data_IF_855943490232
#
_entry.id   IF_855943490232
#
_cell.length_a   1.000
_cell.length_b   1.000
_cell.length_c   1.000
_cell.angle_alpha   90.00
_cell.angle_beta   90.00
_cell.angle_gamma   90.00
#
_symmetry.space_group_name_H-M   'P 1'
#
loop_
_entity.id
_entity.type
_entity.pdbx_description
1 polymer ?
#
# COMPACT_ATOMS: atom_id res chain seq x y z
N UNK A 1 -33.69 11.48 10.11
CA UNK A 1 -33.18 10.23 9.91
C UNK A 1 -31.89 10.28 8.94
N UNK A 2 -32.04 10.87 7.43
CA UNK A 2 -31.15 10.80 6.25
C UNK A 2 -30.20 11.82 6.26
N UNK A 3 -30.29 13.25 7.08
CA UNK A 3 -28.97 13.91 7.58
C UNK A 3 -27.97 13.11 8.27
N UNK A 4 -28.49 12.41 9.55
CA UNK A 4 -27.69 11.87 10.58
C UNK A 4 -26.56 10.58 9.64
N UNK A 5 -27.29 9.78 9.09
CA UNK A 5 -26.79 8.98 8.01
C UNK A 5 -25.48 9.15 7.01
N UNK A 6 -25.29 10.65 6.58
CA UNK A 6 -24.84 11.42 5.54
C UNK A 6 -23.74 11.84 6.58
N UNK A 7 -23.91 12.02 8.20
CA UNK A 7 -22.37 12.73 8.91
C UNK A 7 -21.49 11.34 8.79
N UNK A 8 -22.47 9.76 9.73
CA UNK A 8 -21.58 8.54 9.82
C UNK A 8 -21.05 8.13 8.48
N UNK A 9 -21.19 8.69 7.42
CA UNK A 9 -21.12 7.98 6.51
C UNK A 9 -19.59 9.08 6.08
N UNK A 10 -19.84 10.08 6.10
CA UNK A 10 -18.70 10.94 5.64
C UNK A 10 -17.26 10.55 6.46
N UNK A 11 -17.53 9.80 8.12
CA UNK A 11 -16.50 9.80 8.99
C UNK A 11 -16.04 8.59 8.51
N UNK A 12 -16.48 7.66 7.70
CA UNK A 12 -16.00 6.27 6.67
C UNK A 12 -14.77 6.80 5.91
N UNK A 13 -14.94 8.48 5.28
CA UNK A 13 -14.42 8.59 4.18
C UNK A 13 -12.92 9.33 4.39
N UNK A 14 -13.07 10.12 5.34
CA UNK A 14 -12.13 10.51 5.79
C UNK A 14 -10.32 10.04 6.10
N UNK A 15 -10.58 8.87 5.90
CA UNK A 15 -9.39 8.03 5.75
C UNK A 15 -9.09 7.72 4.09
N UNK A 16 -7.96 8.67 3.49
CA UNK A 16 -7.39 8.44 2.63
C UNK A 16 -7.16 6.87 2.34
N UNK A 17 -7.66 6.22 1.33
CA UNK A 17 -6.78 4.49 1.73
C UNK A 17 -5.45 4.92 1.69
N UNK A 18 -4.78 4.36 2.14
CA UNK A 18 -3.34 4.77 3.27
C UNK A 18 -3.21 3.77 1.32
N UNK A 19 -2.13 4.44 1.12
CA UNK A 19 -1.36 3.47 -0.42
C UNK A 19 -1.02 2.56 -0.01
N UNK A 20 -1.76 1.68 0.09
CA UNK A 20 -0.96 -0.06 0.36
C UNK A 20 0.37 0.00 -0.18
N UNK A 21 1.38 0.03 0.34
CA UNK A 21 2.51 -0.60 0.08
C UNK A 21 2.64 -2.05 -0.15
N UNK A 22 2.07 -2.66 -0.81
CA UNK A 22 2.64 -3.94 -1.40
C UNK A 22 4.06 -4.05 -1.54
N UNK A 23 4.23 -5.49 -1.33
CA UNK A 23 5.40 -5.77 -2.05
C UNK A 23 5.14 -6.39 -3.31
N UNK A 24 6.48 -6.21 -4.38
CA UNK A 24 6.16 -6.69 -5.81
C UNK A 24 6.70 -8.27 -6.05
N UNK A 25 6.15 -8.75 -6.97
CA UNK A 25 6.90 -10.15 -6.85
C UNK A 25 8.31 -10.27 -6.94
N UNK A 26 8.94 -10.97 -6.04
CA UNK A 26 10.67 -11.09 -5.78
C UNK A 26 10.97 -9.94 -5.13
N UNK A 27 10.27 -9.21 -4.58
CA UNK A 27 10.80 -7.93 -4.15
C UNK A 27 12.20 -9.00 -3.11
N UNK A 28 11.75 -9.68 -2.03
CA UNK A 28 12.50 -9.78 -1.45
C UNK A 28 13.87 -10.98 -2.19
N UNK A 29 13.48 -10.61 -3.25
CA UNK A 29 15.41 -11.42 -3.50
C UNK A 29 16.41 -10.42 -3.40
N UNK A 30 17.04 -10.57 -2.86
CA UNK A 30 18.42 -9.00 -2.36
C UNK A 30 19.10 -8.72 -3.43
N UNK A 31 19.34 -7.63 -4.36
CA UNK A 31 20.68 -7.66 -5.39
C UNK A 31 21.92 -7.83 -4.20
N UNK A 32 22.98 -7.86 -5.17
CA UNK A 32 24.23 -8.26 -4.50
C UNK A 32 24.89 -6.81 -3.35
N UNK A 33 25.60 -6.81 -2.25
CA UNK A 33 25.82 -5.61 -1.79
C UNK A 33 26.89 -5.51 -2.64
N UNK A 34 26.65 -3.86 -2.29
CA UNK A 34 27.27 -2.64 -2.76
C UNK A 34 26.36 -2.02 -4.28
N UNK A 35 25.31 -2.83 -4.07
CA UNK A 35 24.20 -2.45 -6.04
C UNK A 35 23.46 -1.09 -4.90
N UNK A 36 23.52 -0.19 -5.70
CA UNK A 36 22.45 0.70 -5.28
C UNK A 36 21.27 0.83 -6.73
N UNK A 37 19.87 0.93 -5.89
CA UNK A 37 18.59 0.68 -7.06
C UNK A 37 17.64 1.50 -6.78
N UNK A 38 17.47 2.55 -7.94
CA UNK A 38 16.76 3.43 -7.69
C UNK A 38 15.40 2.98 -8.39
N UNK A 39 14.03 2.87 -7.77
CA UNK A 39 12.83 2.99 -8.36
C UNK A 39 12.09 3.81 -8.44
N UNK A 40 11.23 4.30 -9.80
CA UNK A 40 10.24 5.68 -9.62
C UNK A 40 8.36 4.62 -9.66
N UNK A 41 7.50 4.76 -9.02
CA UNK A 41 6.40 4.08 -9.72
C UNK A 41 5.66 5.56 -10.12
N UNK A 42 4.64 5.67 -10.72
CA UNK A 42 3.20 5.82 -11.01
C UNK A 42 2.01 4.82 -10.31
N UNK A 43 0.89 5.44 -9.54
CA UNK A 43 0.18 4.27 -9.23
C UNK A 43 -1.13 5.43 -9.75
N UNK A 44 -2.20 5.02 -10.15
CA UNK A 44 -3.36 5.35 -11.06
C UNK A 44 -4.57 4.48 -10.30
N UNK A 45 -5.38 4.88 -9.07
CA UNK A 45 -6.14 3.84 -8.04
C UNK A 45 -7.37 4.75 -8.61
N UNK A 46 -8.51 3.76 -8.62
CA UNK A 46 -10.07 4.20 -8.83
C UNK A 46 -10.89 3.57 -7.88
N UNK A 47 -12.10 4.34 -7.56
CA UNK A 47 -12.97 3.64 -7.06
C UNK A 47 -14.36 3.86 -7.34
N UNK A 48 -15.37 2.99 -7.66
CA UNK A 48 -17.04 3.78 -7.80
C UNK A 48 -17.48 3.22 -7.18
N UNK A 49 -17.36 2.42 -5.90
CA UNK A 49 -18.21 1.93 -5.19
C UNK A 49 -18.01 1.81 -3.74
N UNK A 50 -18.72 1.83 -2.60
CA UNK A 50 -18.48 2.06 -1.30
C UNK A 50 -18.91 1.36 -0.83
N UNK A 51 -18.19 -0.09 0.00
CA UNK A 51 -18.75 -1.39 0.78
C UNK A 51 -18.98 -0.50 2.35
N UNK A 52 -19.79 -1.41 3.46
CA UNK A 52 -19.94 -1.71 4.47
C UNK A 52 -20.28 -3.11 4.73
N UNK A 53 -19.72 -3.61 5.81
CA UNK A 53 -19.63 -4.66 6.26
C UNK A 53 -20.46 -5.59 5.34
N UNK A 54 -19.77 -5.96 4.11
CA UNK A 54 -20.13 -6.57 3.10
C UNK A 54 -21.31 -6.10 1.72
N UNK A 55 -22.00 -5.21 2.66
CA UNK A 55 -22.80 -4.41 1.76
C UNK A 55 -22.64 -3.32 0.39
N UNK A 56 -22.74 -3.04 -0.28
CA UNK A 56 -22.98 -2.44 -1.46
C UNK A 56 -23.43 -1.14 -1.20
N UNK A 57 -23.21 -0.37 -0.46
CA UNK A 57 -23.54 1.01 0.34
C UNK A 57 -24.00 2.40 -0.71
N UNK A 58 -23.17 2.47 -1.41
CA UNK A 58 -22.77 3.08 -3.20
C UNK A 58 -22.18 2.42 -3.91
N UNK A 59 -22.82 3.03 -5.11
CA UNK A 59 -21.96 2.91 -6.45
C UNK A 59 -22.21 4.35 -7.48
N UNK A 60 -22.28 5.42 -6.37
CA UNK A 60 -22.01 6.59 -6.87
C UNK A 60 -21.15 7.15 -6.15
N UNK A 61 -19.76 6.36 -5.87
CA UNK A 61 -18.66 6.93 -4.92
C UNK A 61 -17.49 6.97 -6.02
N UNK A 62 -16.61 7.89 -6.44
CA UNK A 62 -15.90 8.29 -7.62
C UNK A 62 -14.54 8.98 -6.66
N UNK A 63 -13.58 7.55 -6.41
CA UNK A 63 -12.64 8.61 -6.00
C UNK A 63 -11.30 7.99 -7.40
N UNK A 64 -10.69 8.94 -7.10
CA UNK A 64 -9.28 8.97 -8.30
C UNK A 64 -8.04 9.43 -7.58
N UNK A 65 -6.72 8.52 -7.92
CA UNK A 65 -5.64 9.04 -6.74
C UNK A 65 -4.66 8.96 -8.17
N UNK A 66 -3.93 9.78 -8.42
CA UNK A 66 -2.71 9.42 -8.91
C UNK A 66 -1.64 10.10 -8.21
N UNK A 67 -0.55 8.87 -7.77
CA UNK A 67 0.71 9.29 -7.02
C UNK A 67 2.56 8.21 -7.59
N UNK A 68 2.78 9.63 -7.64
CA UNK A 68 4.51 9.19 -7.80
C UNK A 68 4.78 8.44 -7.00
N UNK A 69 5.78 7.44 -6.56
CA UNK A 69 6.63 7.48 -5.57
C UNK A 69 7.97 6.99 -6.17
N UNK A 70 9.37 7.61 -5.02
CA UNK A 70 10.42 7.65 -5.53
C UNK A 70 10.81 6.94 -4.67
N UNK A 71 12.13 5.81 -4.67
CA UNK A 71 12.49 5.04 -3.91
C UNK A 71 13.48 4.40 -4.14
N UNK A 72 14.97 5.07 -3.42
CA UNK A 72 16.33 4.58 -3.16
C UNK A 72 16.68 3.91 -2.51
N UNK A 73 17.79 2.49 -2.96
CA UNK A 73 17.23 1.67 -2.25
C UNK A 73 18.82 1.04 -1.96
N UNK A 74 19.93 1.19 -1.00
CA UNK A 74 21.41 0.73 -0.85
C UNK A 74 21.38 -0.44 -0.37
N UNK A 75 22.03 -1.90 -0.97
CA UNK A 75 22.03 -2.99 -0.44
C UNK A 75 23.64 -3.45 -0.11
N UNK A 76 23.55 -3.36 0.86
CA UNK A 76 24.92 -3.90 1.68
C UNK A 76 24.77 -4.59 2.95
N UNK A 77 25.71 -4.95 3.80
CA UNK A 77 25.83 -5.83 4.51
C UNK A 77 26.59 -5.37 6.20
N UNK A 78 25.63 -6.31 7.07
CA UNK A 78 26.10 -5.85 8.27
C UNK A 78 26.34 -7.31 9.39
N UNK A 79 27.99 -7.92 9.75
CA UNK A 79 27.77 -9.00 9.83
C UNK A 79 27.72 -9.85 8.62
N UNK A 80 26.92 -11.03 8.72
CA UNK A 80 26.43 -12.28 7.89
C UNK A 80 24.92 -11.97 6.98
N UNK A 81 24.90 -10.79 7.41
CA UNK A 81 23.25 -10.47 7.39
C UNK A 81 23.71 -9.59 6.02
N UNK A 82 22.74 -9.31 4.95
CA UNK A 82 22.19 -8.74 3.89
C UNK A 82 21.25 -7.64 4.74
N UNK A 83 21.18 -6.43 4.29
CA UNK A 83 20.68 -5.09 4.38
C UNK A 83 20.45 -4.27 3.63
N UNK A 84 19.38 -3.96 3.40
CA UNK A 84 18.84 -3.02 2.24
C UNK A 84 18.10 -1.39 3.28
N UNK A 85 18.61 -0.54 3.42
CA UNK A 85 17.93 0.95 4.08
C UNK A 85 17.33 1.35 2.87
N UNK A 86 16.56 2.04 2.75
CA UNK A 86 15.11 2.47 1.54
C UNK A 86 14.52 3.48 2.25
N UNK A 87 13.82 4.35 1.75
CA UNK A 87 12.90 5.42 1.82
C UNK A 87 11.83 5.61 0.37
N UNK A 88 10.91 6.35 0.78
CA UNK A 88 10.12 6.11 -0.11
C UNK A 88 9.17 7.63 0.14
N UNK A 89 8.92 8.33 -0.80
CA UNK A 89 8.92 10.14 -1.13
C UNK A 89 7.89 9.92 -1.70
N UNK A 90 6.17 9.80 -1.61
CA UNK A 90 5.40 9.83 -2.35
C UNK A 90 4.98 11.51 -2.51
N UNK A 91 4.48 11.79 -3.77
CA UNK A 91 3.68 13.02 -4.43
C UNK A 91 2.46 12.58 -5.38
N UNK A 92 1.67 13.44 -5.24
CA UNK A 92 0.04 13.18 -6.01
C UNK A 92 -1.12 14.04 -5.51
N UNK A 93 -1.84 13.46 -6.23
CA UNK A 93 -3.24 13.92 -6.28
C UNK A 93 -4.17 13.03 -5.56
N UNK A 94 -5.66 13.32 -5.16
CA UNK A 94 -6.74 12.58 -4.98
C UNK A 94 -8.21 13.73 -5.40
N UNK A 95 -8.65 12.90 -6.29
CA UNK A 95 -10.31 13.37 -6.32
C UNK A 95 -11.42 12.77 -5.64
N UNK A 96 -12.17 12.97 -5.59
CA UNK A 96 -13.77 12.69 -4.59
C UNK A 96 -14.56 13.18 -4.88
N UNK A 97 -15.63 12.62 -5.14
CA UNK A 97 -16.85 13.01 -5.44
C UNK A 97 -18.52 12.00 -5.36
N UNK A 98 -18.90 12.31 -5.85
CA UNK A 98 -20.64 11.30 -6.29
C UNK A 98 -21.33 11.56 -4.60
N UNK A 99 -22.83 10.75 -5.00
CA UNK A 99 -23.87 11.04 -3.62
C UNK A 99 -23.20 10.13 -2.75
N UNK A 100 -22.17 9.48 -2.42
CA UNK A 100 -21.98 9.11 -0.77
C UNK A 100 -21.82 10.12 -0.22
N UNK A 101 -20.69 10.70 -1.04
CA UNK A 101 -20.48 12.46 -0.28
C UNK A 101 -21.25 13.73 -0.09
N UNK A 102 -22.51 12.95 -0.51
CA UNK A 102 -23.19 14.35 -0.35
C UNK A 102 -23.17 15.10 -1.82
N UNK A 103 -23.07 14.59 -3.20
CA UNK A 103 -22.45 15.33 -4.24
C UNK A 103 -21.66 16.46 -4.06
N UNK A 104 -20.99 16.17 -3.03
CA UNK A 104 -19.74 17.51 -3.03
C UNK A 104 -18.06 17.01 -3.59
N UNK A 105 -17.69 17.63 -4.26
CA UNK A 105 -16.26 17.71 -4.48
C UNK A 105 -15.14 17.47 -3.92
N UNK A 106 -14.28 16.69 -3.56
CA UNK A 106 -13.01 17.26 -2.79
C UNK A 106 -11.90 17.27 -3.33
N UNK A 107 -10.70 17.14 -3.26
CA UNK A 107 -9.48 17.39 -3.52
C UNK A 107 -8.56 17.68 -2.67
N UNK A 108 -7.28 16.67 -3.10
CA UNK A 108 -5.91 17.27 -2.42
C UNK A 108 -4.74 17.07 -3.18
N UNK A 109 -3.98 17.86 -2.82
CA UNK A 109 -2.66 17.72 -3.69
C UNK A 109 -1.42 17.79 -3.10
N UNK A 110 -0.14 17.28 -3.48
CA UNK A 110 0.60 17.81 -2.22
C UNK A 110 1.86 16.42 -1.71
N UNK A 111 2.76 16.32 -0.92
CA UNK A 111 3.33 15.27 -0.68
C UNK A 111 2.42 14.20 0.60
N UNK A 112 2.76 12.74 0.51
CA UNK A 112 2.39 12.09 1.29
C UNK A 112 3.47 11.66 2.12
N UNK A 113 3.01 11.12 3.55
CA UNK A 113 3.89 10.89 4.22
C UNK A 113 4.74 9.84 4.22
N UNK A 114 5.93 10.49 4.16
CA UNK A 114 7.14 9.34 3.30
C UNK A 114 7.62 8.25 4.64
N UNK A 115 8.15 7.09 3.64
CA UNK A 115 8.27 5.71 4.29
C UNK A 115 10.01 5.43 4.47
N UNK A 116 10.51 5.32 5.25
CA UNK A 116 11.67 4.48 5.62
C UNK A 116 11.61 2.78 6.53
N UNK A 117 12.17 2.99 5.77
CA UNK A 117 12.51 0.96 5.89
C UNK A 117 14.02 0.29 5.73
N UNK A 118 14.05 -1.08 5.91
CA UNK A 118 15.05 -1.11 5.64
C UNK A 118 14.95 -3.29 5.94
N UNK A 119 15.45 -4.13 4.74
CA UNK A 119 14.64 -5.33 4.74
C UNK A 119 15.87 -6.50 5.05
N UNK A 120 16.28 -6.55 6.60
CA UNK A 120 17.14 -7.81 6.26
C UNK A 120 17.07 -9.24 6.00
N UNK A 121 17.32 -9.41 5.38
CA UNK A 121 17.69 -11.22 5.04
C UNK A 121 18.28 -11.62 5.63
N UNK A 122 17.59 -12.71 6.78
CA UNK A 122 18.53 -13.80 7.80
C UNK A 122 18.36 -15.49 6.91
N UNK A 123 17.26 -15.51 5.43
CA UNK A 123 17.90 -16.31 5.15
C UNK A 123 18.30 -15.89 3.33
N UNK A 124 19.57 -16.43 2.76
CA UNK A 124 20.38 -15.71 1.38
C UNK A 124 20.61 -17.14 0.98
N UNK A 125 20.14 -17.81 0.04
CA UNK A 125 20.45 -18.89 -0.53
C UNK A 125 19.84 -18.76 -2.02
N UNK A 126 20.78 -18.25 -2.45
CA UNK A 126 20.51 -18.83 -4.43
C UNK A 126 20.96 -19.41 -4.94
N UNK A 127 21.10 -20.71 -4.26
CA UNK A 127 21.77 -22.39 -4.64
C UNK A 127 20.11 -23.17 -4.38
N UNK A 128 19.55 -22.81 -3.60
CA UNK A 128 18.34 -23.33 -3.25
C UNK A 128 17.26 -22.69 -3.36
N UNK A 129 17.52 -21.51 -4.15
CA UNK A 129 16.43 -20.11 -4.41
C UNK A 129 15.55 -19.85 -3.34
N UNK A 130 15.94 -19.81 -1.90
CA UNK A 130 15.60 -19.30 -1.14
C UNK A 130 16.02 -18.20 -0.06
N UNK A 131 15.25 -17.49 0.26
CA UNK A 131 15.17 -16.10 0.57
C UNK A 131 14.00 -15.71 1.70
N UNK A 132 14.29 -15.07 3.03
CA UNK A 132 13.53 -15.28 3.89
C UNK A 132 14.12 -14.01 4.61
N UNK A 133 13.24 -12.57 4.95
CA UNK A 133 13.78 -11.26 5.60
C UNK A 133 12.43 -10.83 6.06
N UNK A 134 13.05 -9.62 6.98
CA UNK A 134 12.00 -9.18 7.97
C UNK A 134 12.20 -7.51 7.52
N UNK A 135 11.01 -6.85 7.21
CA UNK A 135 11.15 -5.48 6.49
C UNK A 135 10.25 -4.50 7.70
N UNK A 136 10.91 -3.97 8.93
CA UNK A 136 9.93 -3.02 9.61
C UNK A 136 9.58 -1.75 8.62
N UNK A 137 8.84 -1.14 8.28
CA UNK A 137 8.12 -0.09 7.74
C UNK A 137 7.87 0.94 8.54
N UNK A 138 8.15 2.40 8.50
CA UNK A 138 7.42 3.10 9.74
C UNK A 138 7.26 4.51 8.58
N UNK A 139 6.05 4.50 9.04
CA UNK A 139 5.33 6.11 8.03
C UNK A 139 6.24 7.18 9.32
N UNK A 140 6.37 8.23 8.79
CA UNK A 140 6.45 9.62 9.40
C UNK A 140 4.97 10.13 8.72
N UNK A 141 4.47 11.24 9.98
CA UNK A 141 3.68 11.84 9.81
C UNK A 141 3.93 13.66 9.16
N UNK A 142 4.67 13.51 8.22
CA UNK A 142 4.93 14.83 8.21
C UNK A 142 4.71 15.66 6.27
N UNK A 143 3.60 14.72 5.75
CA UNK A 143 2.99 14.47 4.87
C UNK A 143 2.00 16.18 4.94
N UNK A 144 1.34 16.30 3.51
CA UNK A 144 0.39 17.36 3.68
C UNK A 144 -0.87 17.18 4.48
N UNK A 145 -1.18 17.52 5.52
CA UNK A 145 -2.60 16.92 6.71
C UNK A 145 -3.16 18.88 6.87
N UNK A 146 -4.36 19.35 6.63
CA UNK A 146 -5.20 19.87 7.06
C UNK A 146 -6.43 19.80 7.26
N UNK A 147 -6.77 19.69 8.94
CA UNK A 147 -8.20 18.88 9.34
C UNK A 147 -9.44 19.98 8.87
N UNK A 148 -9.32 20.51 8.26
CA UNK A 148 -10.35 21.84 7.97
C UNK A 148 -10.66 20.87 6.26
N UNK A 149 -9.90 20.28 5.79
CA UNK A 149 -9.95 19.52 4.50
C UNK A 149 -10.74 18.21 4.48
N UNK A 150 -11.48 17.63 4.09
CA UNK A 150 -12.28 16.07 4.01
C UNK A 150 -11.34 15.40 3.52
N UNK A 151 -10.64 15.46 2.17
CA UNK A 151 -9.39 14.65 1.79
C UNK A 151 -8.34 15.45 2.05
N UNK A 152 -7.44 14.35 2.38
CA UNK A 152 -5.50 15.16 2.73
C UNK A 152 -4.57 13.58 2.07
N UNK A 153 -3.44 14.09 1.97
CA UNK A 153 -2.81 13.53 1.32
C UNK A 153 -1.90 12.53 1.92
N UNK A 154 -1.85 13.07 3.87
CA UNK A 154 -1.66 12.72 5.07
C UNK A 154 -2.17 11.92 5.58
N UNK A 155 -1.93 11.01 6.42
CA UNK A 155 -2.74 10.47 7.64
C UNK A 155 -2.68 11.07 9.13
N UNK A 156 -1.94 12.19 8.74
CA UNK A 156 -0.97 12.96 10.33
C UNK A 156 -0.69 11.99 11.52
N UNK A 157 -0.24 10.74 11.21
CA UNK A 157 -0.15 10.00 12.29
C UNK A 157 1.23 8.82 11.80
N UNK A 158 1.87 8.58 12.98
CA UNK A 158 2.54 7.30 12.55
C UNK A 158 1.99 5.84 12.21
N UNK A 159 2.65 5.15 11.15
CA UNK A 159 2.84 3.87 11.35
C UNK A 159 3.44 2.84 11.26
N UNK A 160 3.29 1.62 11.83
CA UNK A 160 4.58 0.96 12.10
C UNK A 160 4.16 -0.33 11.33
N UNK A 161 4.94 -1.04 10.35
CA UNK A 161 4.38 -1.84 9.78
C UNK A 161 5.61 -2.88 9.65
N UNK A 162 5.60 -4.08 10.24
CA UNK A 162 6.63 -5.50 10.75
C UNK A 162 6.06 -5.88 9.37
N UNK A 163 6.82 -6.78 8.45
CA UNK A 163 6.84 -7.55 7.24
C UNK A 163 7.62 -8.43 7.48
N UNK A 164 7.08 -9.61 7.57
CA UNK A 164 8.10 -11.12 6.88
C UNK A 164 8.04 -11.60 5.47
N UNK A 165 8.74 -11.46 4.62
CA UNK A 165 8.48 -12.00 3.19
C UNK A 165 9.24 -13.51 3.11
N UNK A 166 9.13 -14.45 2.61
CA UNK A 166 9.27 -15.44 2.47
C UNK A 166 9.34 -15.45 0.52
N UNK A 167 10.67 -16.03 -0.35
CA UNK A 167 10.58 -16.11 -2.07
C UNK A 167 11.23 -17.74 -1.91
N UNK A 168 10.88 -18.68 -2.54
CA UNK A 168 10.93 -20.25 -2.99
C UNK A 168 11.13 -20.16 -4.47
N UNK A 169 11.80 -20.58 -4.81
CA UNK A 169 12.20 -20.81 -6.32
C UNK A 169 11.71 -22.64 -6.41
N UNK A 170 10.99 -23.00 -7.50
CA UNK A 170 10.77 -24.26 -7.55
C UNK A 170 11.20 -24.48 -9.36
N UNK A 171 12.00 -25.60 -9.14
CA UNK A 171 12.85 -25.95 -11.01
C UNK A 171 13.33 -24.47 -11.49
N UNK A 172 13.64 -24.27 -12.61
CA UNK A 172 14.17 -22.89 -12.98
C UNK A 172 13.46 -21.73 -13.24
N UNK A 173 11.92 -21.89 -13.49
CA UNK A 173 11.14 -20.69 -14.06
C UNK A 173 9.71 -20.65 -13.48
N UNK A 174 10.15 -21.03 -11.67
CA UNK A 174 8.61 -20.54 -11.03
C UNK A 174 9.15 -20.15 -9.45
N UNK A 175 8.54 -19.19 -9.28
CA UNK A 175 8.65 -18.52 -7.92
C UNK A 175 7.43 -18.36 -6.99
N UNK A 176 7.61 -18.22 -6.05
CA UNK A 176 6.11 -18.12 -4.74
C UNK A 176 6.90 -17.53 -3.38
N UNK A 177 5.86 -15.97 -3.44
CA UNK A 177 6.46 -15.50 -2.36
C UNK A 177 5.21 -15.45 -1.56
N UNK A 178 5.22 -15.45 -0.49
CA UNK A 178 4.86 -15.21 0.54
C UNK A 178 5.09 -14.28 1.77
N UNK A 179 4.32 -13.24 1.96
CA UNK A 179 4.19 -12.30 3.01
C UNK A 179 3.36 -11.94 3.81
N UNK A 180 3.52 -11.68 4.88
CA UNK A 180 2.72 -11.66 5.96
C UNK A 180 3.26 -9.97 6.95
N UNK A 181 2.64 -9.52 7.02
CA UNK A 181 2.56 -8.03 7.51
C UNK A 181 1.36 -7.94 8.77
N UNK A 182 2.05 -6.83 9.19
CA UNK A 182 0.77 -5.90 10.84
C UNK A 182 1.43 -4.60 10.52
N UNK A 183 0.13 -3.73 10.65
CA UNK A 183 -0.25 -2.48 10.95
C UNK A 183 -0.49 -1.98 12.02
N UNK A 184 0.54 -1.25 12.87
CA UNK A 184 0.35 -0.13 13.94
C UNK A 184 0.15 0.85 13.78
N UNK A 185 -1.31 1.08 13.99
CA UNK A 185 -1.30 3.53 13.76
C UNK A 185 -1.14 3.60 15.52
N UNK A 186 -0.32 5.22 15.18
CA UNK A 186 -0.87 6.13 16.49
C UNK A 186 -1.94 6.60 16.36
N UNK A 187 -2.94 7.54 16.90
CA UNK A 187 -3.72 8.46 16.85
C UNK A 187 -3.55 9.89 16.28
N UNK A 188 -4.48 9.90 15.13
CA UNK A 188 -4.26 11.29 15.37
C UNK A 188 -5.58 12.34 15.80
N UNK A 189 -4.68 13.05 16.47
CA UNK A 189 -5.46 14.04 17.79
C UNK A 189 -6.21 15.32 17.16
N UNK A 190 -5.68 15.75 15.72
CA UNK A 190 -5.54 16.38 15.10
C UNK A 190 -7.26 16.02 13.89
N UNK A 191 -7.92 14.97 13.91
CA UNK A 191 -8.82 14.73 13.17
C UNK A 191 -10.11 15.36 13.26
N UNK A 192 -10.32 15.92 11.10
CA UNK A 192 -11.65 16.37 11.35
C UNK A 192 -12.54 17.17 11.65
N UNK A 193 -12.69 18.13 12.04
CA UNK A 193 -13.98 19.23 12.47
C UNK A 193 -13.09 20.63 11.82
N UNK A 194 -14.22 21.68 11.21
CA UNK A 194 -13.86 22.76 11.96
C UNK A 194 -13.68 23.74 13.00
N UNK A 195 -14.51 23.11 14.14
CA UNK A 195 -14.42 23.90 15.18
C UNK A 195 -14.04 23.15 15.79
N UNK A 196 -13.97 22.10 16.49
CA UNK A 196 -13.39 20.61 17.17
C UNK A 196 -12.91 19.97 16.83
N UNK A 197 -11.25 20.13 16.92
CA UNK A 197 -10.35 18.92 17.14
C UNK A 197 -11.05 17.40 17.22
N UNK A 198 -11.02 16.25 17.14
CA UNK A 198 -11.57 14.74 17.25
C UNK A 198 -10.34 14.06 17.01
N UNK A 199 -10.18 12.62 17.97
CA UNK A 199 -9.21 11.70 17.71
C UNK A 199 -10.04 10.50 16.65
N UNK A 200 -8.90 10.88 15.92
CA UNK A 200 -9.19 9.07 15.18
C UNK A 200 -8.07 7.74 15.56
N UNK A 201 -8.41 6.96 16.18
CA UNK A 201 -8.09 5.91 16.65
C UNK A 201 -8.32 4.86 15.57
N UNK A 202 -7.11 4.06 15.56
CA UNK A 202 -7.57 2.36 14.65
C UNK A 202 -7.01 1.40 15.12
N UNK A 203 -7.55 0.66 14.94
CA UNK A 203 -6.88 -0.85 15.49
C UNK A 203 -6.15 -1.06 14.59
N UNK A 204 -5.01 -2.35 14.86
CA UNK A 204 -4.35 -2.83 13.69
C UNK A 204 -4.98 -3.62 13.07
N UNK A 205 -4.14 -3.54 11.94
CA UNK A 205 -4.51 -4.98 10.16
C UNK A 205 -3.51 -5.86 10.66
N UNK A 206 -3.72 -6.85 9.79
CA UNK A 206 -2.77 -7.79 9.09
C UNK A 206 -3.08 -7.90 7.76
N UNK A 207 -1.67 -8.09 6.99
CA UNK A 207 -2.36 -8.26 5.81
C UNK A 207 -1.35 -9.84 5.36
N UNK A 208 -2.02 -10.22 4.52
CA UNK A 208 -1.22 -11.27 3.90
C UNK A 208 -1.11 -11.04 1.72
N UNK A 209 0.12 -11.18 1.42
CA UNK A 209 0.30 -11.04 0.00
C UNK A 209 0.83 -12.42 -0.40
N UNK A 210 0.51 -12.56 -1.40
CA UNK A 210 0.96 -14.18 -2.57
C UNK A 210 1.30 -13.86 -3.99
N UNK A 211 2.39 -14.14 -4.31
CA UNK A 211 2.79 -13.96 -5.38
C UNK A 211 3.61 -15.08 -6.10
N UNK A 212 2.86 -15.52 -7.29
CA UNK A 212 3.13 -16.67 -8.14
C UNK A 212 3.48 -16.03 -9.13
N UNK A 213 5.00 -16.39 -9.64
CA UNK A 213 5.38 -15.52 -10.68
C UNK A 213 6.29 -16.63 -11.37
N UNK A 214 6.27 -16.76 -12.79
CA UNK A 214 7.01 -17.54 -14.05
C UNK A 214 8.00 -16.86 -14.77
N UNK A 215 9.19 -17.75 -15.03
CA UNK A 215 9.76 -16.47 -16.29
C UNK A 215 9.57 -17.30 -17.83
N UNK A 216 8.73 -16.48 -18.28
CA UNK A 216 8.69 -16.65 -19.72
C UNK A 216 9.95 -16.82 -20.48
N UNK A 217 10.83 -15.38 -20.94
CA UNK A 217 11.88 -15.75 -20.71
C UNK A 217 13.11 -15.07 -19.50
N UNK A 218 14.31 -15.10 -20.03
CA UNK A 218 15.40 -13.74 -19.10
C UNK A 218 15.26 -13.17 -18.99
N UNK A 219 13.99 -12.60 -19.77
CA UNK A 219 13.81 -10.78 -19.35
C UNK A 219 12.40 -10.62 -19.03
N UNK A 220 11.51 -11.57 -19.69
CA UNK A 220 10.16 -11.43 -19.15
C UNK A 220 9.75 -12.32 -17.87
N UNK A 221 8.88 -11.62 -16.61
CA UNK A 221 8.26 -12.86 -16.15
C UNK A 221 6.93 -11.82 -16.24
N UNK A 222 5.99 -12.77 -15.46
CA UNK A 222 4.87 -12.84 -15.43
C UNK A 222 4.51 -13.21 -13.57
N UNK A 223 3.47 -12.16 -13.27
CA UNK A 223 3.21 -12.95 -11.86
C UNK A 223 1.80 -12.94 -11.81
N UNK A 224 0.90 -13.67 -10.27
CA UNK A 224 -0.57 -13.11 -10.43
C UNK A 224 -0.09 -13.34 -9.06
N UNK A 225 -0.67 -12.62 -8.13
CA UNK A 225 -0.42 -11.64 -7.13
C UNK A 225 -1.90 -11.48 -6.84
N UNK A 226 -2.06 -12.10 -5.09
CA UNK A 226 -3.09 -12.18 -4.05
C UNK A 226 -2.92 -11.04 -3.25
N UNK A 227 -3.72 -10.50 -2.81
CA UNK A 227 -3.80 -9.64 -1.44
C UNK A 227 -5.31 -9.80 -0.93
N UNK A 228 -4.45 -9.77 0.98
CA UNK A 228 -5.47 -9.84 1.78
C UNK A 228 -5.27 -8.82 2.67
N UNK A 229 -6.13 -7.94 3.39
CA UNK A 229 -6.40 -7.28 4.76
C UNK A 229 -7.65 -7.27 5.76
N UNK A 230 -7.02 -7.95 6.78
CA UNK A 230 -8.17 -7.89 7.76
C UNK A 230 -8.03 -6.77 9.10
N UNK A 231 -9.14 -6.02 9.56
CA UNK A 231 -8.79 -5.28 10.96
C UNK A 231 -8.79 -3.94 10.72
N UNK A 232 -8.62 -3.01 11.74
CA UNK A 232 -8.25 -1.74 11.58
C UNK A 232 -9.42 -1.22 11.77
N UNK A 233 -10.52 -1.50 12.83
CA UNK A 233 -11.71 -0.75 12.65
C UNK A 233 -11.18 0.36 13.14
N UNK A 234 -11.86 1.23 12.81
CA UNK A 234 -11.74 3.08 13.21
C UNK A 234 -12.48 3.26 14.49
N UNK A 235 -11.41 4.50 15.30
CA UNK A 235 -12.85 5.07 16.37
C UNK A 235 -12.74 6.61 16.09
N UNK A 236 -13.84 7.42 16.41
CA UNK A 236 -13.75 8.67 16.12
C UNK A 236 -14.46 9.19 17.33
N UNK A 237 -13.70 9.63 18.43
CA UNK A 237 -13.85 10.25 19.57
C UNK A 237 -14.24 9.19 20.53
N UNK A 238 -13.73 8.35 20.54
CA UNK A 238 -13.91 6.50 21.24
C UNK A 238 -15.67 6.04 21.18
N UNK A 239 -16.25 6.63 19.57
CA UNK A 239 -17.29 5.91 18.74
C UNK A 239 -16.46 5.19 17.95
N UNK A 240 -16.94 3.34 17.99
CA UNK A 240 -16.69 3.15 16.61
C UNK A 240 -17.37 3.05 15.46
N UNK A 241 -16.39 3.04 13.97
CA UNK A 241 -16.75 3.12 13.05
C UNK A 241 -17.99 1.95 12.20
N UNK A 242 -17.75 0.85 13.11
CA UNK A 242 -17.81 -0.24 12.82
C UNK A 242 -17.62 -0.87 10.91
N UNK A 243 -16.27 -0.51 10.53
CA UNK A 243 -15.88 0.03 9.31
C UNK A 243 -14.55 -1.43 9.24
N UNK A 244 -14.44 -3.02 10.39
CA UNK A 244 -13.63 -3.62 10.35
C UNK A 244 -13.35 -3.98 8.75
N UNK A 245 -12.40 -4.31 8.23
CA UNK A 245 -11.78 -4.41 6.74
C UNK A 245 -11.67 -6.04 6.96
N UNK A 246 -12.42 -6.82 5.32
CA UNK A 246 -11.86 -8.18 5.39
C UNK A 246 -11.78 -7.91 4.09
N UNK A 247 -10.81 -7.43 3.30
CA UNK A 247 -11.01 -6.91 2.13
C UNK A 247 -9.82 -7.87 1.21
N UNK A 248 -10.26 -8.58 -0.18
CA UNK A 248 -9.45 -9.75 -0.97
C UNK A 248 -9.21 -8.45 -2.24
N UNK A 249 -7.81 -8.50 -2.89
CA UNK A 249 -7.42 -8.17 -3.90
C UNK A 249 -6.96 -9.41 -5.24
N UNK A 250 -7.37 -9.28 -5.98
CA UNK A 250 -6.53 -9.98 -7.11
C UNK A 250 -5.57 -9.06 -8.24
N UNK A 251 -4.20 -9.77 -8.73
CA UNK A 251 -3.53 -8.31 -9.21
C UNK A 251 -2.82 -9.77 -10.36
N UNK A 252 -2.27 -8.98 -11.43
CA UNK A 252 -1.63 -9.42 -12.59
C UNK A 252 -0.57 -8.57 -12.61
N UNK A 253 0.77 -8.89 -12.89
CA UNK A 253 1.91 -8.41 -13.06
C UNK A 253 3.00 -8.88 -14.34
N UNK A 254 3.24 -7.77 -15.10
CA UNK A 254 4.49 -8.25 -16.24
C UNK A 254 5.97 -7.57 -15.80
N UNK A 255 6.64 -7.92 -15.64
CA UNK A 255 7.78 -7.54 -15.50
C UNK A 255 9.13 -7.74 -16.53
N UNK A 256 9.67 -6.78 -17.31
CA UNK A 256 10.60 -6.88 -18.28
C UNK A 256 11.62 -6.07 -18.32
N UNK A 257 13.25 -7.16 -18.07
CA UNK A 257 14.28 -6.53 -18.11
C UNK A 257 15.06 -5.78 -18.73
N UNK A 258 15.63 -4.63 -19.47
CA UNK A 258 16.09 -3.95 -20.09
C UNK A 258 17.55 -3.87 -19.96
N UNK A 259 18.42 -4.80 -20.72
CA UNK A 259 20.25 -4.53 -20.65
C UNK A 259 19.99 -5.33 -19.44
N UNK A 260 21.40 -4.86 -18.75
CA UNK A 260 21.95 -5.19 -17.28
C UNK A 260 21.33 -4.46 -16.13
N UNK A 261 20.67 -3.49 -16.47
CA UNK A 261 20.46 -2.58 -15.16
C UNK A 261 19.14 -1.72 -15.32
N UNK A 262 18.25 -2.23 -16.31
CA UNK A 262 16.55 -1.38 -16.01
C UNK A 262 15.96 -2.74 -15.97
N UNK A 263 14.44 -2.64 -15.34
CA UNK A 263 13.06 -3.39 -15.09
C UNK A 263 12.29 -2.24 -15.28
N UNK A 264 11.30 -3.04 -16.17
CA UNK A 264 9.81 -2.54 -16.54
C UNK A 264 9.20 -3.38 -15.85
N UNK A 265 7.93 -2.79 -14.84
CA UNK A 265 6.65 -3.00 -14.55
C UNK A 265 5.36 -2.73 -14.55
N UNK A 266 4.66 -3.18 -15.31
CA UNK A 266 3.09 -2.98 -15.03
C UNK A 266 2.46 -3.92 -14.07
N UNK A 267 1.64 -3.35 -13.23
CA UNK A 267 0.57 -4.52 -12.58
C UNK A 267 -0.65 -3.90 -12.63
N UNK A 268 -2.00 -4.42 -12.69
CA UNK A 268 -3.22 -3.90 -13.05
C UNK A 268 -3.65 -5.02 -11.48
N UNK A 269 -4.27 -4.46 -10.23
CA UNK A 269 -4.66 -5.20 -9.35
C UNK A 269 -6.60 -4.69 -9.14
N UNK A 270 -7.18 -5.61 -8.90
CA UNK A 270 -8.67 -5.44 -8.19
C UNK A 270 -9.06 -5.97 -7.66
N UNK A 271 -9.72 -4.43 -6.00
CA UNK A 271 -10.35 -5.39 -4.99
C UNK A 271 -11.87 -6.10 -5.49
N UNK A 272 -11.82 -7.76 -5.57
CA UNK A 272 -12.98 -8.44 -5.75
C UNK A 272 -14.25 -8.77 -4.67
N UNK A 273 -13.45 -8.80 -3.65
CA UNK A 273 -14.72 -8.85 -2.59
C UNK A 273 -13.77 -7.96 -1.11
N UNK A 274 -15.10 -7.01 -0.80
CA UNK A 274 -14.44 -5.95 0.17
C UNK A 274 -15.82 -5.98 0.98
N UNK A 275 -14.98 -6.22 2.82
CA UNK A 275 -16.24 -5.80 3.77
C UNK A 275 -16.56 -4.49 4.05
N UNK A 276 -15.39 -3.72 3.89
CA UNK A 276 -16.00 -1.89 4.52
C UNK A 276 -14.74 -1.46 3.10
N UNK A 277 -14.87 -0.25 3.11
CA UNK A 277 -13.95 1.41 2.35
C UNK A 277 -14.61 0.79 1.11
N UNK A 278 -14.00 1.52 0.40
CA UNK A 278 -13.81 1.76 -1.28
C UNK A 278 -13.51 0.42 -1.61
N UNK A 279 -13.73 -0.26 -2.70
CA UNK A 279 -13.56 -1.39 -3.71
C UNK A 279 -12.45 -0.61 -4.91
N UNK A 280 -10.96 -0.69 -4.77
CA UNK A 280 -10.34 0.19 -5.51
C UNK A 280 -9.47 -0.83 -6.78
N UNK A 281 -9.61 0.23 -7.98
CA UNK A 281 -8.82 -0.69 -9.16
C UNK A 281 -7.69 0.10 -9.45
N UNK A 282 -6.37 -0.72 -9.08
CA UNK A 282 -5.48 0.02 -9.35
C UNK A 282 -4.60 -0.23 -10.69
N UNK A 283 -4.05 0.39 -11.42
CA UNK A 283 -2.98 0.48 -11.94
C UNK A 283 -1.67 0.98 -11.65
N UNK A 284 -0.41 0.08 -11.98
CA UNK A 284 1.12 0.54 -11.32
C UNK A 284 2.10 0.55 -12.57
N UNK A 285 2.66 1.29 -12.71
CA UNK A 285 3.92 1.84 -13.16
C UNK A 285 5.22 1.38 -12.83
N UNK A 286 6.49 1.14 -12.56
CA UNK A 286 7.27 1.16 -12.44
C UNK A 286 8.97 1.17 -12.96
N UNK A 287 9.80 1.80 -12.72
CA UNK A 287 10.90 1.78 -13.69
C UNK A 287 12.05 1.49 -12.34
N UNK A 288 12.62 0.52 -12.76
CA UNK A 288 14.03 0.23 -11.81
C UNK A 288 15.48 0.21 -12.43
N UNK A 289 16.68 1.08 -12.06
CA UNK A 289 17.67 1.09 -12.24
C UNK A 289 18.74 0.77 -11.34
N UNK A 290 19.75 0.03 -11.76
CA UNK A 290 20.53 -1.13 -11.02
C UNK A 290 21.88 -0.56 -11.22
N UNK A 291 22.29 0.05 -10.28
CA UNK A 291 24.14 0.87 -10.70
C UNK A 291 24.88 -0.04 -9.80
#
# INVERSE_FOLDING_TARGET
MMKLLSAALLCLLLAVPNVSLAANARDYIPAPPGTFLFCAYFKHITANNLYKNGDKVSSDFNLSQNIGIFRPVYYTQVGPFTIDPQALILYGDAELDGAAVGGNQYSATGFADPVVLATLWFVNDPKNKLWVGFTPYVTLPVGEYDRMRVLNMSGNRWVIKPEVGLVKGFGEKFFLDLIVNGEFYTDNDDYGSAFLPTRLEQDPTVGFETHLSYDITKQWFISLDYYYVYGGETKVSGVSQDDTQSNHGLGLSLFWGIGSNNQLMVEYRDDFSVRSGPGTNQLTLRWAYFF
#
